data_IF_938828265107
#
_entry.id   IF_938828265107
#
_cell.length_a   1.000
_cell.length_b   1.000
_cell.length_c   1.000
_cell.angle_alpha   90.00
_cell.angle_beta   90.00
_cell.angle_gamma   90.00
#
_symmetry.space_group_name_H-M   'P 1'
#
loop_
_entity.id
_entity.type
_entity.pdbx_description
1 polymer ?
#
# COMPACT_ATOMS: atom_id res chain seq x y z
N UNK A 1 -28.81 4.90 -10.82
CA UNK A 1 -27.90 4.34 -9.95
C UNK A 1 -28.11 5.43 -8.22
N UNK A 2 -28.61 4.47 -7.40
CA UNK A 2 -29.26 5.52 -5.94
C UNK A 2 -27.74 6.18 -5.70
N UNK A 3 -27.54 7.24 -5.55
CA UNK A 3 -26.23 8.31 -4.84
C UNK A 3 -26.62 8.38 -3.08
N UNK A 4 -25.89 7.94 -2.28
CA UNK A 4 -25.98 8.44 -1.13
C UNK A 4 -26.41 9.46 -0.71
N UNK A 5 -28.09 9.16 -0.01
CA UNK A 5 -28.63 10.42 0.47
C UNK A 5 -28.47 11.01 1.75
N UNK A 6 -28.36 12.19 2.17
CA UNK A 6 -28.09 12.66 3.60
C UNK A 6 -29.49 12.79 4.37
N UNK A 7 -29.53 11.71 5.61
CA UNK A 7 -30.83 11.22 6.50
C UNK A 7 -30.75 12.22 7.82
N UNK A 8 -32.11 13.27 7.58
CA UNK A 8 -32.05 14.03 9.28
C UNK A 8 -32.83 13.58 10.02
N UNK A 9 -32.25 12.82 11.15
CA UNK A 9 -33.50 12.31 12.44
C UNK A 9 -33.59 13.35 13.53
N UNK A 10 -34.43 13.09 14.08
CA UNK A 10 -35.07 13.75 15.24
C UNK A 10 -33.95 14.01 16.18
N UNK A 11 -33.82 14.76 16.96
CA UNK A 11 -33.30 14.66 18.08
C UNK A 11 -33.39 14.09 19.28
N UNK A 12 -32.82 13.21 19.85
CA UNK A 12 -33.23 12.48 20.62
C UNK A 12 -33.46 13.00 22.03
N UNK A 13 -32.81 13.76 22.27
CA UNK A 13 -33.14 14.81 23.64
C UNK A 13 -34.63 15.34 23.67
N UNK A 14 -34.91 15.82 22.47
CA UNK A 14 -36.14 16.41 22.03
C UNK A 14 -37.27 15.30 22.45
N UNK A 15 -37.17 14.05 22.10
CA UNK A 15 -38.18 12.75 21.85
C UNK A 15 -37.92 12.47 23.07
N UNK A 16 -36.93 12.61 23.83
CA UNK A 16 -36.91 11.59 24.98
C UNK A 16 -37.67 12.78 25.90
N UNK A 17 -37.73 14.00 26.18
CA UNK A 17 -38.81 15.02 26.30
C UNK A 17 -40.29 14.52 26.20
N UNK A 18 -40.54 14.21 25.19
CA UNK A 18 -42.10 14.26 24.88
C UNK A 18 -41.99 12.66 25.39
N UNK A 19 -41.34 11.62 25.25
CA UNK A 19 -41.67 10.23 25.68
C UNK A 19 -41.46 10.44 27.12
N UNK A 20 -41.10 11.02 28.24
CA UNK A 20 -41.07 11.25 29.61
C UNK A 20 -42.24 12.15 29.60
N UNK A 21 -43.01 12.81 29.25
CA UNK A 21 -44.17 13.94 28.84
C UNK A 21 -45.25 12.65 28.58
N UNK A 22 -45.26 11.76 27.85
CA UNK A 22 -46.45 10.66 27.77
C UNK A 22 -46.23 9.80 28.87
N UNK A 23 -45.07 9.39 29.21
CA UNK A 23 -44.97 8.44 30.51
C UNK A 23 -45.54 9.41 31.36
N UNK A 24 -45.20 10.08 32.05
CA UNK A 24 -45.69 11.06 33.26
C UNK A 24 -47.41 11.27 32.95
N UNK A 25 -47.82 12.00 32.14
CA UNK A 25 -49.20 11.71 31.90
C UNK A 25 -49.85 10.58 32.05
N UNK A 26 -49.39 9.49 31.26
CA UNK A 26 -50.27 8.00 31.53
C UNK A 26 -50.38 8.03 33.00
N UNK A 27 -49.27 8.01 33.85
CA UNK A 27 -49.19 7.61 35.51
C UNK A 27 -49.87 8.39 36.01
N UNK A 28 -50.29 10.17 35.92
CA UNK A 28 -50.94 10.92 36.52
C UNK A 28 -52.33 10.62 36.38
N UNK A 29 -52.94 10.24 35.25
CA UNK A 29 -53.86 9.84 34.55
C UNK A 29 -54.43 8.13 35.60
N UNK A 30 -53.29 7.35 35.38
CA UNK A 30 -53.63 6.28 36.00
C UNK A 30 -53.83 7.01 37.54
N UNK A 31 -53.03 7.13 38.65
CA UNK A 31 -53.05 7.74 39.86
C UNK A 31 -54.15 8.50 40.28
N UNK A 32 -54.73 9.72 39.63
CA UNK A 32 -55.90 10.59 39.62
C UNK A 32 -56.90 10.17 39.21
N UNK A 33 -57.24 9.92 38.14
CA UNK A 33 -58.58 9.76 37.15
C UNK A 33 -58.64 8.46 37.33
N UNK A 34 -58.07 7.62 37.67
CA UNK A 34 -58.18 6.15 37.90
C UNK A 34 -58.90 5.58 37.02
N UNK A 35 -58.41 6.01 35.27
CA UNK A 35 -59.08 5.36 34.29
C UNK A 35 -58.24 4.65 33.74
N UNK A 36 -58.42 3.09 33.33
CA UNK A 36 -57.67 2.29 32.82
C UNK A 36 -57.18 2.64 31.45
N UNK A 37 -58.14 3.90 30.50
CA UNK A 37 -57.43 4.06 29.51
C UNK A 37 -55.98 4.76 29.25
N UNK A 38 -55.61 5.29 30.14
CA UNK A 38 -54.50 5.47 30.61
C UNK A 38 -53.45 4.55 30.56
N UNK A 39 -53.12 3.29 30.47
CA UNK A 39 -52.44 2.61 30.52
C UNK A 39 -52.16 1.84 29.19
N UNK A 40 -52.89 2.95 27.97
CA UNK A 40 -52.60 2.78 26.45
C UNK A 40 -50.82 3.76 25.96
N UNK A 41 -50.80 4.77 27.26
CA UNK A 41 -49.67 5.36 26.91
C UNK A 41 -48.55 5.03 27.37
N UNK A 42 -48.72 3.71 28.19
CA UNK A 42 -47.80 2.80 28.69
C UNK A 42 -47.02 2.12 27.22
N UNK A 43 -48.04 1.47 26.40
CA UNK A 43 -47.84 0.93 25.77
C UNK A 43 -47.13 1.81 23.90
N UNK A 44 -47.80 2.99 24.13
CA UNK A 44 -46.79 3.69 22.99
C UNK A 44 -45.55 3.94 23.28
N UNK A 45 -45.49 4.51 24.33
CA UNK A 45 -44.05 4.69 25.34
C UNK A 45 -42.95 3.21 24.96
N UNK A 46 -43.75 2.11 25.42
CA UNK A 46 -42.43 0.92 25.32
C UNK A 46 -42.24 0.85 23.34
N UNK A 47 -42.97 1.04 22.96
CA UNK A 47 -43.08 1.00 21.20
C UNK A 47 -42.17 2.19 20.79
N UNK A 48 -41.94 3.65 21.46
CA UNK A 48 -40.96 4.55 20.77
C UNK A 48 -39.05 3.96 21.47
N UNK A 49 -39.73 3.27 22.05
CA UNK A 49 -38.07 3.18 22.97
C UNK A 49 -37.22 2.66 21.76
N UNK A 50 -37.44 1.72 20.97
CA UNK A 50 -36.59 0.84 20.08
C UNK A 50 -36.55 2.24 19.34
N UNK A 51 -37.05 3.28 18.97
CA UNK A 51 -36.57 4.41 17.97
C UNK A 51 -35.41 4.94 18.39
N UNK A 52 -34.89 5.11 19.48
CA UNK A 52 -33.40 5.89 20.28
C UNK A 52 -32.43 4.92 19.56
N UNK A 53 -30.88 6.09 18.95
CA UNK A 53 -29.76 5.27 18.80
C UNK A 53 -28.68 6.47 18.81
N UNK A 54 -27.68 6.15 19.15
CA UNK A 54 -26.76 6.79 19.51
C UNK A 54 -25.36 6.42 18.19
N UNK A 55 -24.70 7.41 17.80
CA UNK A 55 -23.84 7.57 16.94
C UNK A 55 -22.80 8.43 17.02
N UNK A 56 -21.38 7.13 17.44
CA UNK A 56 -20.55 7.78 17.91
C UNK A 56 -19.64 8.86 16.58
N UNK A 57 -18.10 9.40 16.76
CA UNK A 57 -17.37 9.61 15.98
C UNK A 57 -16.95 8.52 14.78
N UNK A 58 -16.89 8.83 13.11
CA UNK A 58 -16.51 8.59 12.76
C UNK A 58 -17.26 6.98 12.36
N UNK A 59 -18.63 6.93 12.42
CA UNK A 59 -19.47 6.36 12.53
C UNK A 59 -20.94 6.62 11.67
N UNK A 60 -20.85 5.65 11.04
CA UNK A 60 -22.58 5.99 10.29
C UNK A 60 -23.69 4.97 10.56
N UNK A 61 -24.96 5.26 10.34
CA UNK A 61 -25.80 4.67 10.48
C UNK A 61 -26.99 4.76 8.92
N UNK A 62 -27.01 3.70 8.08
CA UNK A 62 -27.86 3.48 7.05
C UNK A 62 -28.89 3.02 7.70
N UNK A 63 -29.80 3.87 7.45
CA UNK A 63 -31.28 3.88 7.44
C UNK A 63 -32.46 3.43 5.65
N UNK A 64 -32.71 1.85 6.53
CA UNK A 64 -33.70 1.23 5.69
C UNK A 64 -34.89 0.90 6.52
N UNK A 65 -36.05 1.39 5.93
CA UNK A 65 -37.12 1.29 5.92
C UNK A 65 -38.28 0.72 4.98
N UNK A 66 -38.76 -1.00 5.67
CA UNK A 66 -39.14 -1.75 4.88
C UNK A 66 -38.57 -1.88 3.87
N UNK A 67 -37.56 -1.82 3.82
CA UNK A 67 -36.76 -2.81 2.39
C UNK A 67 -36.27 -1.48 1.57
N UNK A 68 -36.83 0.02 1.79
CA UNK A 68 -36.25 0.94 1.14
C UNK A 68 -35.23 1.34 1.76
N UNK A 69 -34.01 2.35 0.89
CA UNK A 69 -32.96 2.92 1.52
C UNK A 69 -33.43 4.44 1.41
N UNK A 70 -33.20 5.19 2.67
CA UNK A 70 -34.07 6.36 3.54
C UNK A 70 -33.32 7.53 3.56
N UNK A 71 -31.63 7.14 3.40
CA UNK A 71 -30.47 7.95 3.55
C UNK A 71 -29.52 7.73 4.52
N UNK A 72 -28.37 7.92 4.96
CA UNK A 72 -27.30 7.61 5.98
C UNK A 72 -27.45 8.76 6.80
N UNK A 73 -27.34 8.61 7.88
CA UNK A 73 -26.41 9.31 9.07
C UNK A 73 -25.15 9.41 9.67
N UNK A 74 -23.97 10.71 8.89
CA UNK A 74 -23.02 10.22 9.48
C UNK A 74 -22.80 11.44 10.22
N UNK A 75 -23.68 12.46 10.94
CA UNK A 75 -23.63 12.86 12.14
C UNK A 75 -23.42 12.14 13.37
N UNK A 76 -22.82 12.40 14.43
CA UNK A 76 -22.48 12.37 15.22
C UNK A 76 -23.41 12.98 16.65
N UNK A 77 -24.35 12.00 17.21
CA UNK A 77 -24.87 12.54 18.59
C UNK A 77 -26.04 11.21 18.97
N UNK A 78 -26.94 11.80 19.73
CA UNK A 78 -28.38 11.11 20.45
C UNK A 78 -29.37 11.65 19.37
N UNK A 79 -29.53 10.34 18.73
CA UNK A 79 -31.13 10.75 18.07
C UNK A 79 -32.19 9.59 18.30
N UNK A 80 -33.23 9.89 17.53
CA UNK A 80 -34.77 8.68 17.47
C UNK A 80 -34.81 8.91 16.01
N UNK A 81 -35.40 7.83 15.62
CA UNK A 81 -36.17 7.53 14.68
C UNK A 81 -37.36 6.68 14.62
N UNK A 82 -38.10 6.60 13.56
CA UNK A 82 -39.17 5.66 14.12
C UNK A 82 -38.85 4.00 14.02
N UNK A 83 -39.59 3.37 15.02
CA UNK A 83 -38.89 2.25 15.31
C UNK A 83 -38.60 1.14 14.02
N UNK A 84 -39.39 1.01 13.12
CA UNK A 84 -39.64 0.38 12.30
C UNK A 84 -38.22 0.69 11.26
N UNK A 85 -37.47 0.94 11.93
CA UNK A 85 -36.07 1.62 11.01
C UNK A 85 -35.58 0.56 10.48
N UNK A 86 -34.78 0.11 9.98
CA UNK A 86 -33.25 -0.75 10.34
C UNK A 86 -32.16 -0.50 10.49
N UNK A 87 -31.09 -0.46 10.88
CA UNK A 87 -30.18 0.78 11.69
C UNK A 87 -28.98 0.01 11.06
N UNK A 88 -28.45 -0.37 10.06
CA UNK A 88 -27.25 -0.64 9.78
C UNK A 88 -25.68 -0.02 9.83
N UNK A 89 -24.86 -0.04 10.70
CA UNK A 89 -23.95 0.18 11.40
C UNK A 89 -23.08 0.27 9.89
N UNK A 90 -22.09 1.39 9.53
CA UNK A 90 -20.82 1.39 9.06
C UNK A 90 -19.67 2.19 9.65
N UNK A 91 -18.63 1.76 9.45
CA UNK A 91 -17.31 2.71 10.25
C UNK A 91 -16.83 3.18 9.16
N UNK A 92 -16.66 4.59 9.32
CA UNK A 92 -16.05 5.34 8.48
C UNK A 92 -14.66 5.97 8.97
N UNK A 93 -13.98 5.00 9.71
CA UNK A 93 -12.51 4.97 10.15
C UNK A 93 -11.80 4.52 9.18
N UNK A 94 -10.55 4.60 9.11
CA UNK A 94 -9.09 3.78 8.37
C UNK A 94 -9.20 3.00 8.98
N UNK A 95 -8.70 1.73 8.04
CA UNK A 95 -8.77 0.27 8.73
C UNK A 95 -7.37 -0.09 7.51
N UNK A 96 -6.44 -0.88 8.67
CA UNK A 96 -5.34 -1.54 7.87
C UNK A 96 -5.58 -2.92 7.40
N UNK A 97 -5.15 -3.27 6.18
CA UNK A 97 -5.23 -4.35 5.75
C UNK A 97 -3.48 -4.79 5.21
N UNK A 98 -3.09 -5.90 5.60
CA UNK A 98 -2.04 -6.70 5.53
C UNK A 98 -2.50 -7.95 4.94
N UNK A 99 -2.10 -7.96 3.41
CA UNK A 99 -2.36 -9.25 2.67
C UNK A 99 -1.35 -10.28 2.82
N UNK A 100 -2.06 -11.25 3.06
CA UNK A 100 -1.26 -12.60 2.96
C UNK A 100 -0.06 -12.55 1.88
N UNK A 101 1.28 -13.25 2.39
CA UNK A 101 2.16 -13.45 0.85
C UNK A 101 1.34 -14.21 -0.08
N UNK A 102 1.01 -13.84 -1.29
CA UNK A 102 1.05 -14.17 -2.70
C UNK A 102 2.38 -14.75 -3.53
N UNK A 103 2.42 -15.69 -3.82
CA UNK A 103 3.20 -16.62 -4.61
C UNK A 103 2.70 -15.95 -6.35
N UNK A 104 3.34 -15.23 -7.16
CA UNK A 104 2.74 -14.95 -8.73
C UNK A 104 4.13 -14.62 -8.98
N UNK A 105 4.20 -14.90 -10.70
CA UNK A 105 5.11 -14.86 -11.70
C UNK A 105 5.24 -13.03 -11.78
N UNK A 106 6.55 -12.46 -11.87
CA UNK A 106 6.90 -11.24 -12.87
C UNK A 106 6.54 -11.29 -13.90
N UNK A 107 7.20 -9.93 -14.57
CA UNK A 107 7.08 -10.05 -16.04
C UNK A 107 7.57 -11.08 -16.93
N UNK A 108 8.96 -11.40 -15.99
CA UNK A 108 9.94 -12.11 -16.65
C UNK A 108 9.84 -13.66 -16.31
N UNK A 109 8.66 -13.96 -15.64
CA UNK A 109 8.08 -15.33 -15.50
C UNK A 109 8.76 -15.76 -13.90
N UNK A 110 9.29 -15.15 -13.53
CA UNK A 110 9.96 -15.66 -12.24
C UNK A 110 8.90 -15.39 -10.95
N UNK A 111 9.07 -16.43 -10.52
CA UNK A 111 8.01 -16.57 -9.26
C UNK A 111 8.62 -15.98 -8.00
N UNK A 112 7.85 -14.80 -7.89
CA UNK A 112 7.83 -14.51 -6.59
C UNK A 112 6.85 -14.24 -5.56
N UNK A 113 6.99 -14.02 -4.26
CA UNK A 113 6.67 -13.81 -3.54
C UNK A 113 5.76 -12.40 -3.14
N UNK A 114 4.74 -11.89 -2.50
CA UNK A 114 4.75 -10.36 -2.84
C UNK A 114 3.42 -10.56 -1.95
N UNK A 115 3.41 -9.43 -1.08
CA UNK A 115 2.20 -8.56 -0.32
C UNK A 115 2.07 -7.16 -0.20
N UNK A 116 0.98 -6.78 -0.09
CA UNK A 116 0.48 -5.06 0.22
C UNK A 116 -0.24 -4.93 1.14
N UNK A 117 0.20 -3.75 2.01
CA UNK A 117 0.15 -3.47 2.84
C UNK A 117 -1.73 -2.11 2.46
N UNK A 118 -2.56 -1.85 2.99
CA UNK A 118 -3.72 -1.17 2.38
C UNK A 118 -4.23 -0.43 3.42
N UNK A 119 -4.26 0.73 3.50
CA UNK A 119 -4.89 1.63 4.12
C UNK A 119 -6.26 2.22 3.65
N UNK A 120 -7.35 2.31 4.34
CA UNK A 120 -8.57 2.43 3.24
C UNK A 120 -9.86 2.60 4.53
N UNK A 121 -10.77 3.22 4.13
CA UNK A 121 -11.87 3.89 4.11
C UNK A 121 -13.39 3.88 3.94
N UNK A 122 -14.01 3.49 4.32
CA UNK A 122 -15.51 3.32 3.31
C UNK A 122 -15.67 5.36 3.02
N UNK A 123 -16.00 5.44 1.89
CA UNK A 123 -16.79 6.85 1.79
C UNK A 123 -17.45 6.69 1.65
N UNK A 124 -18.52 5.98 0.57
CA UNK A 124 -19.97 5.69 0.27
C UNK A 124 -20.25 4.70 0.69
N UNK A 125 -21.53 5.45 2.14
CA UNK A 125 -22.16 4.03 2.71
C UNK A 125 -23.18 3.50 1.92
N UNK A 126 -23.71 3.50 1.46
CA UNK A 126 -24.83 3.20 0.54
C UNK A 126 -24.11 2.29 -0.66
N UNK A 127 -23.27 2.55 -1.28
CA UNK A 127 -22.30 1.09 -2.04
C UNK A 127 -21.49 0.24 -1.19
N UNK A 128 -21.31 0.43 -0.10
CA UNK A 128 -20.64 -0.35 0.96
C UNK A 128 -21.46 -1.05 1.66
N UNK A 129 -22.80 -0.74 1.92
CA UNK A 129 -24.06 -1.82 2.32
C UNK A 129 -25.08 -2.41 1.86
N UNK A 130 -25.16 -2.00 0.24
CA UNK A 130 -25.47 -2.94 -0.77
C UNK A 130 -25.24 -3.00 -1.94
N UNK A 131 -23.82 -2.88 -2.78
CA UNK A 131 -23.17 -3.37 -3.87
C UNK A 131 -22.66 -4.05 -3.34
N UNK A 132 -22.18 -4.23 -2.26
CA UNK A 132 -21.16 -5.88 -2.00
C UNK A 132 -21.97 -6.14 -0.72
N UNK A 133 -21.37 -7.74 -0.35
CA UNK A 133 -22.57 -8.25 0.53
C UNK A 133 -21.61 -7.94 2.17
N UNK A 134 -19.97 -8.06 1.75
CA UNK A 134 -19.15 -7.64 2.64
C UNK A 134 -18.13 -6.69 2.63
N UNK A 135 -17.78 -5.98 2.38
CA UNK A 135 -16.70 -4.77 2.05
C UNK A 135 -15.37 -5.34 2.00
N UNK A 136 -14.87 -5.66 3.39
CA UNK A 136 -14.38 -6.09 3.73
C UNK A 136 -13.42 -7.44 3.01
N UNK A 137 -14.33 -8.44 3.07
CA UNK A 137 -13.90 -9.26 2.10
C UNK A 137 -14.06 -8.86 0.93
N UNK A 138 -13.97 -7.96 0.16
CA UNK A 138 -13.78 -7.56 -1.07
C UNK A 138 -13.15 -6.74 -1.40
N UNK A 139 -12.67 -6.07 -0.35
CA UNK A 139 -11.40 -5.37 -0.23
C UNK A 139 -10.21 -6.87 -0.30
N UNK A 140 -10.16 -7.19 0.38
CA UNK A 140 -9.31 -8.76 0.57
C UNK A 140 -9.30 -9.27 -1.00
N UNK A 141 -9.92 -9.56 -1.40
CA UNK A 141 -10.38 -10.22 -3.16
C UNK A 141 -10.06 -9.64 -3.89
N UNK A 142 -10.31 -7.84 -4.30
CA UNK A 142 -9.77 -7.34 -5.12
C UNK A 142 -8.09 -6.81 -4.99
N UNK A 143 -7.73 -6.55 -3.36
CA UNK A 143 -5.78 -6.32 -3.21
C UNK A 143 -5.08 -7.37 -3.94
N UNK A 144 -6.19 -8.82 -3.71
CA UNK A 144 -4.98 -10.17 -4.07
C UNK A 144 -4.46 -9.91 -5.33
N UNK A 145 -6.07 -9.62 -6.60
CA UNK A 145 -5.68 -9.79 -7.58
C UNK A 145 -5.30 -8.30 -8.36
N UNK A 146 -5.45 -7.09 -7.89
CA UNK A 146 -4.53 -5.93 -8.26
C UNK A 146 -3.26 -6.32 -7.94
N UNK A 147 -2.72 -6.94 -6.65
CA UNK A 147 -0.98 -7.71 -6.72
C UNK A 147 -0.68 -8.11 -7.84
N UNK A 148 -1.82 -9.61 -8.31
CA UNK A 148 -1.20 -10.73 -9.46
C UNK A 148 -0.93 -9.42 -10.97
N UNK A 149 -1.95 -8.67 -11.03
CA UNK A 149 -1.71 -7.97 -11.88
C UNK A 149 -0.72 -6.75 -11.93
N UNK A 150 -0.37 -6.21 -10.79
CA UNK A 150 0.72 -5.28 -10.68
C UNK A 150 2.11 -6.17 -10.95
N UNK A 151 2.58 -7.34 -10.36
CA UNK A 151 3.15 -8.16 -10.45
C UNK A 151 3.57 -9.07 -12.02
N UNK A 152 2.56 -8.78 -12.58
CA UNK A 152 2.76 -9.50 -14.13
C UNK A 152 2.77 -8.02 -14.61
N UNK A 153 3.23 -7.05 -14.58
CA UNK A 153 3.44 -6.10 -15.38
C UNK A 153 4.78 -5.56 -14.91
N UNK A 154 5.72 -5.66 -14.00
CA UNK A 154 6.79 -5.59 -14.00
C UNK A 154 8.02 -6.35 -13.95
N UNK A 155 8.75 -6.15 -14.24
CA UNK A 155 9.96 -7.16 -13.91
C UNK A 155 10.41 -7.21 -12.13
N UNK A 156 10.74 -8.28 -11.31
CA UNK A 156 11.32 -7.93 -9.84
C UNK A 156 12.50 -6.94 -9.76
N UNK A 157 13.31 -7.49 -10.76
CA UNK A 157 14.86 -6.53 -11.10
C UNK A 157 15.41 -6.81 -12.53
N UNK A 158 15.77 -5.98 -12.94
CA UNK A 158 16.41 -6.00 -14.26
C UNK A 158 18.22 -5.45 -14.53
N UNK A 159 18.75 -6.20 -14.31
CA UNK A 159 20.49 -6.54 -14.42
C UNK A 159 21.33 -5.52 -15.76
N UNK A 160 20.34 -5.90 -16.84
CA UNK A 160 20.82 -5.45 -18.04
C UNK A 160 20.70 -3.95 -18.65
N UNK A 161 19.49 -3.46 -18.01
CA UNK A 161 18.79 -2.14 -17.96
C UNK A 161 18.61 -1.29 -16.87
N UNK A 162 19.57 -0.35 -15.88
CA UNK A 162 19.30 0.47 -14.88
C UNK A 162 17.94 1.54 -14.47
N UNK A 163 17.85 1.98 -15.77
CA UNK A 163 16.74 2.72 -16.41
C UNK A 163 15.53 2.01 -16.36
N UNK A 164 14.99 0.93 -16.00
CA UNK A 164 14.11 0.43 -16.60
C UNK A 164 13.12 0.45 -15.00
N UNK A 165 11.74 0.21 -14.79
CA UNK A 165 11.14 0.36 -13.78
C UNK A 165 11.01 -0.64 -13.30
N UNK A 166 11.69 -1.69 -12.25
CA UNK A 166 11.15 -2.65 -11.67
C UNK A 166 10.52 -2.53 -10.19
N UNK A 167 10.32 -3.38 -9.81
CA UNK A 167 9.08 -3.92 -8.43
C UNK A 167 10.43 -3.38 -7.48
N UNK A 168 11.48 -3.44 -7.78
CA UNK A 168 12.38 -3.24 -6.24
C UNK A 168 13.07 -1.68 -6.98
N UNK A 169 13.55 -1.27 -7.92
CA UNK A 169 14.02 -0.18 -7.82
C UNK A 169 13.26 0.98 -7.96
N UNK A 170 11.76 0.95 -8.75
CA UNK A 170 10.72 1.90 -8.81
C UNK A 170 9.55 1.90 -7.47
N UNK A 171 9.97 1.76 -6.59
CA UNK A 171 8.90 1.71 -5.50
C UNK A 171 7.63 2.69 -5.25
N UNK A 172 8.15 3.94 -5.71
CA UNK A 172 7.18 4.77 -5.31
C UNK A 172 6.08 4.75 -6.69
N UNK A 173 6.36 5.25 -8.17
CA UNK A 173 5.96 4.76 -9.17
C UNK A 173 5.12 3.26 -8.96
N UNK A 174 5.55 2.29 -8.88
CA UNK A 174 5.12 1.29 -8.48
C UNK A 174 3.64 1.22 -7.39
N UNK A 175 4.06 1.98 -6.02
CA UNK A 175 3.69 2.04 -5.29
C UNK A 175 2.16 2.91 -5.86
N UNK A 176 2.19 4.25 -6.68
CA UNK A 176 1.46 4.98 -7.08
C UNK A 176 0.03 3.84 -7.86
N UNK A 177 0.58 3.61 -8.80
CA UNK A 177 0.20 2.35 -9.77
C UNK A 177 -0.45 1.27 -8.98
N UNK A 178 -0.53 0.77 -7.68
CA UNK A 178 -0.83 0.31 -7.26
C UNK A 178 -2.14 0.85 -6.55
N UNK A 179 -2.19 2.16 -6.16
CA UNK A 179 -3.26 2.67 -4.89
C UNK A 179 -4.08 2.93 -6.27
N UNK A 180 -3.79 3.43 -7.99
CA UNK A 180 -4.78 3.85 -8.59
C UNK A 180 -5.21 2.12 -9.16
N UNK A 181 -4.98 1.33 -9.28
CA UNK A 181 -5.52 0.38 -9.39
C UNK A 181 -6.34 -0.41 -8.19
N UNK A 182 -6.16 0.09 -7.37
CA UNK A 182 -7.00 -0.40 -6.13
C UNK A 182 -8.18 0.75 -5.74
N UNK A 183 -7.86 1.45 -6.55
CA UNK A 183 -8.68 2.99 -6.05
C UNK A 183 -10.06 2.52 -6.97
N UNK A 184 -9.60 2.34 -8.23
CA UNK A 184 -10.85 1.86 -9.50
C UNK A 184 -11.48 0.67 -9.50
N UNK A 185 -10.67 -0.51 -8.65
CA UNK A 185 -11.67 -1.64 -8.33
C UNK A 185 -12.23 -1.56 -6.91
N UNK A 186 -11.78 -0.72 -5.80
CA UNK A 186 -12.58 -0.59 -4.73
C UNK A 186 -13.57 0.60 -4.68
N UNK A 187 -13.40 1.58 -5.73
CA UNK A 187 -15.01 2.92 -5.79
C UNK A 187 -16.21 1.76 -6.16
N UNK A 188 -16.03 0.75 -6.95
CA UNK A 188 -17.92 -0.31 -7.09
C UNK A 188 -18.08 -0.34 -5.47
N UNK A 189 -17.35 -0.32 -4.28
CA UNK A 189 -17.52 -0.89 -2.87
C UNK A 189 -18.01 0.57 -2.24
N UNK A 190 -17.76 1.85 -2.75
CA UNK A 190 -17.99 2.88 -2.21
C UNK A 190 -16.70 3.14 -0.81
N UNK A 191 -15.65 2.45 -1.26
CA UNK A 191 -14.25 2.46 -0.64
C UNK A 191 -13.29 3.46 -1.19
N UNK A 192 -12.74 4.31 -0.43
CA UNK A 192 -11.45 5.39 -0.13
C UNK A 192 -10.31 4.60 0.33
N UNK A 193 -8.91 4.00 -1.06
CA UNK A 193 -8.05 4.12 -0.50
C UNK A 193 -6.99 5.33 -0.30
N UNK A 194 -6.54 5.00 0.95
CA UNK A 194 -5.63 6.61 1.56
C UNK A 194 -4.45 6.23 0.78
N UNK A 195 -4.09 4.83 1.56
CA UNK A 195 -2.48 4.51 0.77
C UNK A 195 -2.37 3.06 0.27
N UNK A 196 -1.74 2.71 -0.43
CA UNK A 196 -1.37 1.28 -0.78
C UNK A 196 0.13 1.08 -0.98
N UNK A 197 1.06 -0.21 -0.38
CA UNK A 197 2.20 0.10 -0.67
C UNK A 197 2.39 -1.94 -0.67
N UNK A 198 3.55 -1.81 -1.49
CA UNK A 198 4.15 -3.47 -1.18
C UNK A 198 5.07 -3.77 0.36
N UNK A 199 4.16 -4.56 0.66
CA UNK A 199 4.63 -4.94 2.43
C UNK A 199 6.00 -5.82 2.27
N UNK A 200 6.11 -6.60 1.70
CA UNK A 200 6.39 -8.13 1.07
C UNK A 200 6.82 -8.30 -0.52
N UNK A 201 8.41 -8.25 -0.81
CA UNK A 201 8.71 -8.13 -2.07
C UNK A 201 9.60 -9.95 -1.94
N UNK A 202 10.07 -10.73 -2.14
CA UNK A 202 11.09 -11.55 -2.69
C UNK A 202 11.16 -12.68 -3.91
N UNK A 203 11.99 -12.76 -4.20
CA UNK A 203 12.38 -14.28 -5.12
C UNK A 203 11.18 -15.51 -4.02
N UNK A 204 10.61 -16.92 -4.76
CA UNK A 204 10.14 -17.59 -4.36
C UNK A 204 11.24 -18.58 -3.85
N UNK A 205 11.12 -19.21 -2.83
CA UNK A 205 11.96 -19.99 -2.25
C UNK A 205 13.19 -20.95 -3.41
N UNK A 206 12.23 -21.86 -4.15
CA UNK A 206 12.65 -22.57 -5.38
C UNK A 206 13.91 -21.88 -6.21
N UNK A 207 13.77 -20.35 -6.24
CA UNK A 207 14.59 -19.74 -7.18
C UNK A 207 15.41 -18.90 -6.55
N UNK A 208 15.44 -18.45 -5.06
CA UNK A 208 16.18 -17.51 -4.78
C UNK A 208 17.84 -17.72 -4.54
N UNK A 209 18.22 -19.45 -4.51
CA UNK A 209 19.67 -19.11 -4.41
C UNK A 209 20.29 -18.89 -5.76
N UNK A 210 19.44 -19.70 -7.09
CA UNK A 210 19.89 -19.53 -8.27
C UNK A 210 19.85 -17.77 -8.28
N UNK A 211 19.04 -16.88 -8.43
CA UNK A 211 18.71 -15.65 -9.02
C UNK A 211 19.96 -15.05 -7.50
N UNK A 212 20.20 -15.38 -6.28
CA UNK A 212 21.26 -14.62 -5.54
C UNK A 212 22.43 -14.96 -6.25
N UNK A 213 23.18 -16.28 -6.87
CA UNK A 213 24.24 -16.43 -7.72
C UNK A 213 24.10 -15.44 -8.92
N UNK A 214 23.19 -15.40 -9.98
CA UNK A 214 23.44 -14.66 -11.03
C UNK A 214 23.34 -12.61 -10.58
N UNK A 215 22.88 -12.50 -9.52
CA UNK A 215 23.06 -11.16 -9.18
C UNK A 215 24.60 -11.15 -8.62
N UNK A 216 25.16 -12.16 -7.79
CA UNK A 216 26.41 -12.09 -7.59
C UNK A 216 27.40 -11.88 -8.50
N UNK A 217 27.22 -12.71 -9.78
CA UNK A 217 28.23 -13.17 -11.30
C UNK A 217 27.73 -11.51 -11.78
N UNK A 218 26.13 -11.18 -11.84
CA UNK A 218 26.67 -9.85 -12.46
C UNK A 218 27.31 -8.94 -12.05
N UNK A 219 27.08 -8.75 -10.32
CA UNK A 219 27.63 -7.71 -9.68
C UNK A 219 29.06 -7.79 -9.85
N UNK A 220 29.80 -9.17 -9.86
CA UNK A 220 31.58 -9.27 -10.20
C UNK A 220 31.73 -8.71 -11.69
N UNK A 221 31.12 -9.25 -12.52
CA UNK A 221 31.55 -8.60 -14.00
C UNK A 221 31.39 -6.60 -13.91
N UNK A 222 30.36 -6.14 -13.32
CA UNK A 222 30.19 -4.66 -12.84
C UNK A 222 31.35 -4.25 -12.65
N UNK A 223 31.65 -4.45 -11.17
CA UNK A 223 32.91 -4.66 -10.72
C UNK A 223 34.20 -4.70 -11.49
N UNK A 224 34.58 -6.03 -12.27
CA UNK A 224 35.94 -5.36 -12.81
C UNK A 224 35.22 -4.89 -14.21
N UNK A 225 34.14 -4.54 -14.81
CA UNK A 225 34.25 -3.22 -15.54
C UNK A 225 34.61 -1.95 -15.38
N UNK A 226 34.57 -1.66 -14.00
CA UNK A 226 34.51 -0.45 -13.37
C UNK A 226 36.11 -0.22 -12.74
N UNK A 227 36.47 -1.60 -12.45
CA UNK A 227 38.48 -1.58 -12.29
C UNK A 227 38.91 -1.46 -13.66
N UNK A 228 38.77 -1.69 -14.79
CA UNK A 228 39.37 -1.70 -15.99
C UNK A 228 39.14 -0.61 -16.02
N UNK A 229 37.69 0.32 -16.70
CA UNK A 229 37.68 1.34 -17.35
C UNK A 229 38.47 1.99 -16.02
N UNK A 230 38.58 2.11 -14.71
CA UNK A 230 39.21 3.16 -14.21
C UNK A 230 40.69 2.71 -14.51
N UNK A 231 41.33 1.46 -14.13
CA UNK A 231 42.74 1.49 -14.89
C UNK A 231 42.89 2.09 -15.82
N UNK A 232 42.62 2.25 -17.11
CA UNK A 232 43.14 2.41 -18.35
C UNK A 232 42.95 4.22 -18.18
N UNK A 233 41.91 4.60 -17.28
CA UNK A 233 41.69 6.38 -17.32
C UNK A 233 43.68 6.65 -16.49
N UNK A 234 43.85 6.05 -15.79
CA UNK A 234 45.04 6.11 -14.78
C UNK A 234 45.78 5.76 -15.88
N UNK A 235 46.34 4.74 -16.55
CA UNK A 235 47.13 4.58 -17.40
C UNK A 235 46.89 5.88 -18.47
N UNK A 236 46.46 6.30 -19.11
CA UNK A 236 46.24 7.30 -19.85
C UNK A 236 46.36 8.68 -19.62
N UNK A 237 46.05 9.35 -17.74
CA UNK A 237 46.68 10.34 -17.37
C UNK A 237 48.34 10.07 -17.03
N UNK A 238 48.36 9.04 -16.55
CA UNK A 238 50.18 8.84 -16.34
C UNK A 238 50.77 8.96 -17.70
N UNK A 239 50.43 8.45 -18.84
CA UNK A 239 51.28 8.81 -20.41
C UNK A 239 50.81 10.23 -20.68
N UNK A 240 49.83 10.79 -19.86
CA UNK A 240 49.70 12.46 -20.60
C UNK A 240 50.69 13.43 -19.52
N UNK A 241 51.33 12.55 -18.59
CA UNK A 241 52.08 13.63 -17.29
C UNK A 241 53.20 13.39 -17.45
N UNK A 242 53.31 12.30 -17.92
CA UNK A 242 54.59 11.72 -18.40
C UNK A 242 55.49 12.89 -19.54
N UNK A 243 54.52 13.06 -20.97
CA UNK A 243 54.60 13.89 -21.61
C UNK A 243 54.85 14.84 -21.64
N UNK A 244 54.35 15.78 -21.04
CA UNK A 244 53.93 17.07 -20.64
C UNK A 244 55.13 17.68 -19.87
N UNK A 245 55.88 16.77 -19.09
CA UNK A 245 56.61 17.15 -17.73
C UNK A 245 58.05 16.61 -18.37
N UNK A 246 57.99 15.87 -19.98
CA UNK A 246 59.28 15.82 -20.68
C UNK A 246 60.34 15.07 -19.42
N UNK A 247 59.78 13.91 -19.16
CA UNK A 247 60.46 13.17 -17.98
C UNK A 247 61.31 12.20 -18.14
N UNK A 248 60.26 11.37 -19.28
CA UNK A 248 60.89 10.15 -19.89
C UNK A 248 60.78 10.36 -21.66
N UNK A 249 61.44 10.58 -22.56
CA UNK A 249 61.23 10.10 -24.29
C UNK A 249 60.56 8.85 -24.21
N UNK A 250 59.75 8.08 -24.58
CA UNK A 250 59.14 6.89 -24.58
C UNK A 250 58.59 6.95 -26.13
N UNK A 251 59.78 5.52 -26.82
CA UNK A 251 59.00 5.29 -27.61
C UNK A 251 57.64 4.46 -27.83
N UNK A 252 57.13 3.89 -28.87
CA UNK A 252 55.96 3.23 -28.90
C UNK A 252 55.75 1.92 -28.62
N UNK A 253 57.22 0.99 -28.65
CA UNK A 253 56.98 -0.27 -27.94
C UNK A 253 57.63 -0.33 -26.44
N UNK A 254 57.95 0.83 -25.89
CA UNK A 254 58.19 1.22 -24.25
C UNK A 254 57.16 1.81 -23.57
N UNK A 255 56.01 2.48 -24.70
CA UNK A 255 54.57 2.77 -23.96
C UNK A 255 54.02 1.71 -24.16
N UNK A 256 53.53 0.83 -24.69
CA UNK A 256 53.16 -0.24 -25.23
C UNK A 256 53.25 -1.58 -24.43
N UNK A 257 54.52 -1.46 -23.50
CA UNK A 257 55.08 -2.32 -22.62
C UNK A 257 54.72 -2.07 -21.73
N UNK A 258 54.91 -0.67 -20.98
CA UNK A 258 54.20 0.31 -19.82
C UNK A 258 53.26 0.31 -19.38
N UNK A 259 52.16 0.22 -20.12
CA UNK A 259 50.43 -0.19 -20.43
C UNK A 259 50.28 -1.25 -19.82
N UNK A 260 50.93 -2.29 -20.52
CA UNK A 260 51.10 -3.90 -20.31
C UNK A 260 51.08 -4.15 -18.69
N UNK A 261 52.20 -3.71 -18.73
CA UNK A 261 52.44 -3.80 -16.68
C UNK A 261 51.60 -3.21 -15.87
N UNK A 262 51.30 -1.94 -16.09
CA UNK A 262 50.29 -1.10 -15.03
C UNK A 262 48.98 -1.16 -15.41
N UNK A 263 48.90 -2.06 -16.16
CA UNK A 263 47.20 -3.20 -16.54
C UNK A 263 47.01 -4.02 -16.06
N UNK A 264 48.37 -5.17 -16.00
CA UNK A 264 48.58 -6.21 -15.13
C UNK A 264 48.29 -6.00 -13.64
N UNK A 265 49.27 -4.45 -13.05
CA UNK A 265 49.28 -4.09 -11.41
C UNK A 265 47.90 -3.69 -11.44
N UNK A 266 47.06 -3.05 -12.20
CA UNK A 266 45.66 -2.06 -11.51
C UNK A 266 44.74 -3.08 -11.91
N UNK A 267 44.38 -4.39 -12.77
CA UNK A 267 43.58 -5.22 -12.74
C UNK A 267 43.57 -6.47 -11.83
N UNK A 268 44.91 -6.37 -11.41
CA UNK A 268 44.90 -7.77 -10.20
C UNK A 268 44.32 -7.48 -9.28
N UNK A 269 43.64 -8.72 -8.92
CA UNK A 269 42.95 -8.74 -7.62
C UNK A 269 43.56 -9.06 -6.63
N UNK A 270 44.98 -9.22 -6.92
CA UNK A 270 46.30 -9.53 -5.78
C UNK A 270 47.04 -8.03 -5.82
N UNK A 271 47.29 -7.42 -4.46
CA UNK A 271 48.01 -6.61 -4.23
C UNK A 271 50.12 -7.52 -5.15
N UNK A 272 50.56 -6.35 -5.96
CA UNK A 272 51.50 -6.66 -6.80
C UNK A 272 52.54 -6.84 -6.06
N UNK A 273 53.74 -7.87 -5.99
CA UNK A 273 54.80 -7.75 -4.92
C UNK A 273 55.97 -7.38 -5.80
N UNK A 274 56.60 -5.82 -5.49
CA UNK A 274 57.72 -5.53 -6.22
C UNK A 274 59.12 -6.72 -6.36
N UNK A 275 59.06 -7.31 -7.37
CA UNK A 275 60.71 -8.01 -8.09
C UNK A 275 61.41 -7.37 -8.15
N UNK A 276 62.60 -6.90 -6.87
CA UNK A 276 63.66 -5.97 -7.44
C UNK A 276 64.92 -6.96 -7.34
N UNK A 277 64.98 -7.14 -9.13
CA UNK A 277 66.03 -7.61 -9.33
C UNK A 277 67.61 -5.98 -9.50
N UNK A 278 68.69 -6.82 -8.53
CA UNK A 278 69.61 -6.31 -8.32
C UNK A 278 70.91 -6.48 -8.57
N UNK A 279 70.79 -7.50 -9.72
CA UNK A 279 71.75 -8.63 -10.04
C UNK A 279 72.58 -7.91 -11.37
N UNK A 280 72.18 -6.51 -12.30
CA UNK A 280 72.31 -6.19 -13.55
C UNK A 280 72.90 -4.33 -13.17
N UNK A 281 72.91 -4.28 -12.56
CA UNK A 281 73.51 -2.52 -12.41
C UNK A 281 75.31 -2.67 -12.52
N UNK A 282 76.03 -3.85 -12.96
CA UNK A 282 76.83 -3.92 -13.43
C UNK A 282 77.23 -4.08 -15.08
N UNK A 283 77.06 -3.62 -15.80
CA UNK A 283 78.30 -3.42 -17.40
C UNK A 283 77.88 -2.43 -18.09
#
# INVERSE_FOLDING_TARGET
>A
MNSEQPFKPLSGFGMLLIVMMIFVTGLLGLIILRMPIFGFLFLMVFFMLPGFFIIQPNKSRVMIFFGDYRGTVKKNGFFWVNPFYVKKRVSLRAHNFDSERVKVNDQLGNPILISVILVWQVEDTYKAAFEVNDYSNFVRVQSDAAVRKLAGSFAYDNFEDDTEITLRSGMEEVNHQLEDELAERLAIAGIKVIEARIGYLAYAEEIASAMLQRQQATAIVAARQKIVEGAVGMVDMALDELNEKSIVELDEEKKAAMVSNLMVVLCSDKSASPVVNTGTLNH
#
